data_IF_349235368121
#
_entry.id   IF_349235368121
#
_cell.length_a   1.000
_cell.length_b   1.000
_cell.length_c   1.000
_cell.angle_alpha   90.00
_cell.angle_beta   90.00
_cell.angle_gamma   90.00
#
_symmetry.space_group_name_H-M   'P 1'
#
loop_
_entity.id
_entity.type
_entity.pdbx_description
1 polymer ?
#
# COMPACT_ATOMS: atom_id res chain seq x y z
N UNK A 1 -50.30 -32.74 45.41
CA UNK A 1 -49.84 -31.78 45.53
C UNK A 1 -48.54 -31.31 45.28
N UNK A 2 -47.61 -30.63 44.31
CA UNK A 2 -46.88 -29.84 44.42
C UNK A 2 -45.50 -31.08 44.02
N UNK A 3 -44.27 -30.91 43.47
CA UNK A 3 -43.53 -29.91 42.26
C UNK A 3 -42.91 -30.61 41.05
N UNK A 4 -43.06 -29.70 40.30
CA UNK A 4 -42.21 -29.23 38.88
C UNK A 4 -41.21 -30.41 38.75
N UNK A 5 -40.75 -30.71 37.10
CA UNK A 5 -39.83 -31.06 35.92
C UNK A 5 -38.24 -30.32 36.22
N UNK A 6 -37.69 -30.73 36.26
CA UNK A 6 -36.08 -29.75 36.10
C UNK A 6 -35.72 -30.61 34.62
N UNK A 7 -36.12 -29.53 33.86
CA UNK A 7 -34.83 -29.08 32.76
C UNK A 7 -34.33 -28.61 32.45
N UNK A 8 -33.45 -29.49 32.47
CA UNK A 8 -31.72 -28.70 32.17
C UNK A 8 -31.13 -29.36 30.92
N UNK A 9 -31.17 -29.22 29.83
CA UNK A 9 -30.06 -29.29 28.84
C UNK A 9 -30.38 -28.07 27.92
N UNK A 10 -29.90 -27.22 27.95
CA UNK A 10 -29.14 -26.09 27.29
C UNK A 10 -28.98 -26.22 25.78
N UNK A 11 -29.33 -26.29 24.89
CA UNK A 11 -29.26 -26.32 23.93
C UNK A 11 -28.52 -25.32 23.29
N UNK A 12 -27.02 -25.58 23.13
CA UNK A 12 -26.03 -24.42 23.09
C UNK A 12 -26.37 -24.25 21.28
N UNK A 13 -26.43 -23.02 21.72
CA UNK A 13 -26.66 -21.72 20.51
C UNK A 13 -25.34 -21.53 19.73
N UNK A 14 -25.18 -22.74 19.10
CA UNK A 14 -23.79 -22.58 18.24
C UNK A 14 -24.31 -21.43 17.06
N UNK A 15 -24.01 -20.35 17.30
CA UNK A 15 -23.94 -19.01 16.59
C UNK A 15 -22.83 -19.02 15.46
N UNK A 16 -22.67 -19.80 14.97
CA UNK A 16 -21.89 -19.93 13.47
C UNK A 16 -21.86 -18.45 13.37
N UNK A 17 -20.92 -17.83 13.70
CA UNK A 17 -20.18 -16.70 13.78
C UNK A 17 -19.62 -16.86 11.72
N UNK A 18 -20.20 -16.91 10.97
CA UNK A 18 -20.33 -16.61 9.35
C UNK A 18 -19.78 -15.17 9.61
N UNK A 19 -17.98 -15.38 9.91
CA UNK A 19 -16.98 -14.51 9.34
C UNK A 19 -17.29 -14.60 7.88
N UNK A 20 -18.09 -13.49 7.67
CA UNK A 20 -17.91 -12.34 5.94
C UNK A 20 -16.29 -12.21 6.52
N UNK A 21 -16.10 -12.69 5.86
CA UNK A 21 -14.26 -11.84 5.40
C UNK A 21 -15.39 -10.15 4.73
N UNK A 22 -15.07 -9.27 5.89
CA UNK A 22 -15.41 -8.26 5.41
C UNK A 22 -14.43 -7.67 4.16
N UNK A 23 -14.82 -7.39 2.92
CA UNK A 23 -13.66 -6.94 1.72
C UNK A 23 -13.59 -5.59 2.73
N UNK A 24 -12.52 -4.88 3.58
CA UNK A 24 -11.95 -4.29 3.97
C UNK A 24 -11.53 -2.82 2.81
N UNK A 25 -12.04 -3.47 1.77
CA UNK A 25 -11.38 -1.99 0.80
C UNK A 25 -12.69 -0.57 1.10
N UNK A 26 -11.91 0.56 1.22
CA UNK A 26 -12.81 1.26 1.57
C UNK A 26 -14.34 1.51 0.81
N UNK A 27 -15.45 2.43 1.38
CA UNK A 27 -16.41 2.46 0.28
C UNK A 27 -15.68 3.88 -0.81
N UNK A 28 -15.08 4.44 -0.29
CA UNK A 28 -14.53 5.61 -1.53
C UNK A 28 -13.21 5.10 -1.95
N UNK A 29 -12.78 4.27 -1.91
CA UNK A 29 -11.47 3.79 -2.68
C UNK A 29 -11.71 2.61 -3.79
N UNK A 30 -11.22 2.52 -4.90
CA UNK A 30 -11.23 1.20 -5.56
C UNK A 30 -9.90 0.54 -5.69
N UNK A 31 -10.26 -0.97 -5.17
CA UNK A 31 -9.68 -2.04 -4.70
C UNK A 31 -8.01 -1.79 -5.54
N UNK A 32 -8.04 -1.14 -6.33
CA UNK A 32 -6.76 -1.24 -7.37
C UNK A 32 -5.90 -0.06 -6.77
N UNK A 33 -6.51 1.52 -5.98
CA UNK A 33 -5.67 2.48 -5.30
C UNK A 33 -5.87 1.71 -3.92
N UNK A 34 -6.57 0.99 -3.10
CA UNK A 34 -6.04 0.66 -1.81
C UNK A 34 -5.07 -0.66 -2.24
N UNK A 35 -4.97 -1.23 -2.84
CA UNK A 35 -3.99 -2.44 -3.33
C UNK A 35 -2.58 -1.33 -3.38
N UNK A 36 -2.40 -0.57 -4.36
CA UNK A 36 -1.79 0.34 -4.49
C UNK A 36 -1.11 1.10 -3.07
N UNK A 37 -1.95 1.78 -2.60
CA UNK A 37 -1.88 2.04 -1.31
C UNK A 37 -1.07 1.22 0.01
N UNK A 38 -1.64 0.36 -0.14
CA UNK A 38 -1.07 -0.89 1.07
C UNK A 38 0.42 -1.20 0.40
N UNK A 39 0.49 -1.92 -0.62
CA UNK A 39 1.99 -1.79 -0.82
C UNK A 39 2.96 -0.62 -0.76
N UNK A 40 2.61 0.34 -1.28
CA UNK A 40 3.09 1.99 -0.63
C UNK A 40 3.78 2.33 0.41
N UNK A 41 2.55 1.91 1.41
CA UNK A 41 2.22 2.29 3.31
C UNK A 41 3.62 1.03 3.39
N UNK A 42 2.98 -0.25 3.32
CA UNK A 42 4.35 -1.12 3.70
C UNK A 42 5.84 -0.58 3.53
N UNK A 43 6.02 -0.45 1.96
CA UNK A 43 7.33 0.36 1.57
C UNK A 43 7.83 1.42 2.59
N UNK A 44 7.09 2.05 2.43
CA UNK A 44 7.55 3.46 3.67
C UNK A 44 7.57 3.27 5.00
N UNK A 45 6.74 2.46 5.31
CA UNK A 45 7.10 1.79 6.90
C UNK A 45 8.50 1.11 6.47
N UNK A 46 8.86 -0.02 6.02
CA UNK A 46 10.18 -0.52 6.58
C UNK A 46 11.37 0.89 5.74
N UNK A 47 10.99 1.71 5.29
CA UNK A 47 12.23 2.52 5.04
C UNK A 47 12.03 3.98 6.03
N UNK A 48 11.14 4.01 6.45
CA UNK A 48 11.20 4.77 8.07
C UNK A 48 11.68 3.65 9.34
N UNK A 49 11.19 2.81 9.08
CA UNK A 49 12.17 1.63 10.34
C UNK A 49 13.30 1.67 10.18
N UNK A 50 14.47 1.17 9.28
CA UNK A 50 15.47 1.02 8.61
C UNK A 50 16.13 2.35 9.15
N UNK A 51 15.37 3.74 8.30
CA UNK A 51 16.00 4.91 8.23
C UNK A 51 17.48 5.12 9.53
N UNK A 52 18.59 5.98 9.27
CA UNK A 52 19.63 6.40 9.35
C UNK A 52 19.40 6.90 10.92
N UNK A 53 18.16 7.96 10.75
CA UNK A 53 18.08 8.28 12.06
C UNK A 53 17.50 7.34 13.24
N UNK A 54 16.99 6.11 12.79
CA UNK A 54 16.50 5.07 13.50
C UNK A 54 17.73 3.99 13.85
N UNK A 55 19.11 4.10 13.55
CA UNK A 55 19.74 3.18 13.92
C UNK A 55 20.32 3.00 15.50
N UNK A 56 20.55 3.81 16.39
CA UNK A 56 20.51 4.11 17.68
C UNK A 56 19.52 4.07 18.17
N UNK A 57 18.18 3.92 18.08
CA UNK A 57 16.76 3.84 18.77
C UNK A 57 16.47 2.38 19.06
N UNK A 58 15.89 2.15 20.37
CA UNK A 58 15.60 0.61 20.86
C UNK A 58 14.22 0.18 19.49
N UNK A 59 14.27 -0.62 19.16
CA UNK A 59 13.36 -1.38 18.56
C UNK A 59 11.93 -0.82 18.38
N UNK A 60 11.06 -0.53 19.99
CA UNK A 60 10.06 -0.22 19.73
C UNK A 60 9.86 1.04 19.59
N UNK A 61 10.92 1.92 19.49
CA UNK A 61 11.23 3.82 19.86
C UNK A 61 11.05 3.61 17.52
N UNK A 62 11.27 2.52 16.94
CA UNK A 62 11.44 2.43 15.72
C UNK A 62 10.56 2.08 14.75
N UNK A 63 10.08 1.08 15.88
CA UNK A 63 8.28 0.88 14.98
C UNK A 63 7.23 2.10 15.52
N UNK A 64 7.37 2.67 16.67
CA UNK A 64 6.40 3.66 17.66
C UNK A 64 6.76 5.43 15.87
N UNK A 65 7.46 5.47 15.61
CA UNK A 65 8.36 6.14 14.79
C UNK A 65 7.94 5.58 13.49
N UNK A 66 7.85 4.45 13.22
CA UNK A 66 7.43 4.00 11.94
C UNK A 66 5.85 4.68 11.17
N UNK A 67 5.16 4.21 12.64
CA UNK A 67 3.35 4.34 12.58
C UNK A 67 3.17 5.53 12.55
N UNK A 68 3.67 6.10 13.11
CA UNK A 68 3.33 7.86 13.04
C UNK A 68 3.72 8.53 12.32
N UNK A 69 4.94 8.32 11.59
CA UNK A 69 5.16 9.20 10.53
C UNK A 69 4.74 8.92 9.18
N UNK A 70 4.53 7.91 8.94
CA UNK A 70 4.51 6.48 7.48
C UNK A 70 3.54 7.67 6.19
N UNK A 71 2.22 7.84 7.06
CA UNK A 71 1.42 8.32 6.44
C UNK A 71 1.70 9.52 6.02
N UNK A 72 2.43 10.66 6.38
CA UNK A 72 3.01 12.04 6.08
C UNK A 72 2.80 11.77 4.31
N UNK A 73 2.21 12.76 3.73
CA UNK A 73 2.36 13.86 2.26
C UNK A 73 3.64 13.54 1.89
N UNK A 74 4.51 13.65 2.37
CA UNK A 74 5.65 13.65 1.98
C UNK A 74 6.58 12.47 1.17
N UNK A 75 5.99 11.04 2.26
CA UNK A 75 6.71 10.15 2.38
C UNK A 75 5.93 9.66 0.24
N UNK A 76 4.97 9.75 -0.17
CA UNK A 76 4.22 9.92 -1.19
C UNK A 76 4.11 10.13 -2.34
N UNK A 77 5.27 11.33 -2.13
CA UNK A 77 5.09 12.69 -3.38
C UNK A 77 5.98 12.16 -4.63
N UNK A 78 6.63 11.00 -4.80
CA UNK A 78 7.17 10.43 -6.04
C UNK A 78 6.33 9.55 -6.43
N UNK A 79 5.13 9.09 -6.04
CA UNK A 79 4.82 8.33 -6.50
C UNK A 79 3.36 8.48 -7.76
N UNK A 80 2.93 8.04 -8.77
CA UNK A 80 2.40 8.25 -9.58
C UNK A 80 1.34 8.66 -9.98
N UNK A 81 -0.39 8.26 -8.76
CA UNK A 81 -0.85 9.00 -8.31
C UNK A 81 -0.66 10.45 -7.45
N UNK A 82 -2.04 11.10 -7.74
CA UNK A 82 -1.56 12.64 -5.97
C UNK A 82 -1.79 11.70 -5.25
N UNK A 83 -0.45 12.15 -4.17
CA UNK A 83 -0.35 11.71 -2.97
C UNK A 83 -1.36 11.47 -1.80
N UNK A 84 -2.25 12.50 -1.60
CA UNK A 84 -3.10 12.35 -1.02
C UNK A 84 -4.14 11.36 -0.95
N UNK A 85 -4.47 10.54 -2.41
CA UNK A 85 -4.74 9.05 -2.61
C UNK A 85 -4.67 8.38 -1.93
N UNK A 86 -2.99 8.08 -1.55
CA UNK A 86 -1.79 7.18 -0.73
C UNK A 86 -1.64 7.51 0.56
N UNK A 87 -1.73 8.85 0.94
CA UNK A 87 -2.27 8.99 2.81
C UNK A 87 -3.29 8.58 3.05
N UNK A 88 -4.67 8.87 2.02
CA UNK A 88 -6.16 8.05 2.79
C UNK A 88 -6.17 6.88 2.60
N UNK A 89 -5.41 6.14 1.72
CA UNK A 89 -5.05 4.55 1.69
C UNK A 89 -4.49 4.12 3.32
N UNK A 90 -3.47 4.62 3.47
CA UNK A 90 -2.12 4.64 4.23
C UNK A 90 -3.41 5.04 5.92
N UNK A 91 -3.65 6.33 5.91
CA UNK A 91 -4.46 6.24 7.56
C UNK A 91 -5.83 5.48 7.51
N UNK A 92 -6.55 4.79 6.77
CA UNK A 92 -7.41 4.09 6.84
C UNK A 92 -6.89 2.42 6.78
N UNK A 93 -5.66 2.08 5.96
CA UNK A 93 -5.01 0.77 6.60
C UNK A 93 -4.32 0.84 8.09
N UNK A 94 -3.72 1.85 8.48
CA UNK A 94 -3.21 1.50 9.31
C UNK A 94 -4.17 2.23 10.87
N UNK A 95 -5.06 2.86 10.72
CA UNK A 95 -6.07 2.92 11.52
C UNK A 95 -6.93 1.51 11.65
N UNK A 96 -6.87 0.53 10.92
CA UNK A 96 -7.83 -0.39 10.75
C UNK A 96 -6.97 -1.35 11.45
N UNK A 97 -5.46 -1.60 10.96
CA UNK A 97 -4.59 -2.50 11.34
C UNK A 97 -3.67 -2.27 12.09
N UNK A 98 -3.58 -0.88 13.20
CA UNK A 98 -2.74 -0.93 13.43
C UNK A 98 -1.78 -1.46 14.89
N UNK A 99 -2.35 -2.32 15.07
CA UNK A 99 -2.03 -3.30 16.44
C UNK A 99 -1.41 -4.50 15.37
N UNK A 100 -1.66 -5.02 14.43
CA UNK A 100 -1.16 -6.13 13.76
C UNK A 100 0.14 -5.95 13.08
N UNK A 101 0.15 -4.68 12.27
CA UNK A 101 1.24 -3.76 11.74
C UNK A 101 2.06 -3.43 12.91
N UNK A 102 2.07 -3.01 13.99
CA UNK A 102 2.90 -3.03 14.93
C UNK A 102 3.47 -4.72 15.60
N UNK A 103 2.65 -5.06 15.58
CA UNK A 103 2.96 -7.05 16.09
C UNK A 103 4.00 -7.42 14.78
N UNK A 104 3.95 -6.91 13.44
CA UNK A 104 4.49 -7.47 12.56
C UNK A 104 6.16 -6.52 12.18
N UNK A 105 6.30 -5.71 12.62
CA UNK A 105 7.20 -4.39 12.76
C UNK A 105 8.07 -5.10 13.90
N UNK A 106 7.35 -5.37 14.82
CA UNK A 106 8.00 -6.21 16.69
C UNK A 106 8.67 -6.95 15.72
N UNK A 107 8.23 -7.71 14.80
CA UNK A 107 9.00 -9.41 14.28
C UNK A 107 10.47 -8.63 13.41
N UNK A 108 11.60 -9.25 13.43
CA UNK A 108 12.58 -9.46 13.28
C UNK A 108 12.78 -9.39 11.79
N UNK A 109 12.14 -10.18 11.05
CA UNK A 109 12.09 -10.32 9.82
C UNK A 109 10.66 -9.23 9.22
N UNK A 110 11.20 -8.33 7.85
CA UNK A 110 9.61 -7.47 7.29
C UNK A 110 9.76 -7.51 5.95
N UNK A 111 10.68 -9.13 5.37
CA UNK A 111 10.69 -9.39 4.14
C UNK A 111 8.99 -9.96 3.53
N UNK A 112 8.65 -10.38 4.12
CA UNK A 112 7.03 -11.21 3.57
C UNK A 112 6.24 -10.04 4.35
N UNK A 113 6.38 -8.63 4.99
CA UNK A 113 5.08 -8.05 5.08
C UNK A 113 4.57 -7.40 4.23
N UNK A 114 4.87 -7.07 2.81
CA UNK A 114 3.39 -6.63 2.16
C UNK A 114 2.38 -8.17 1.94
N UNK A 115 2.92 -9.69 2.05
CA UNK A 115 2.29 -10.20 1.40
C UNK A 115 1.61 -10.34 2.68
N UNK A 116 2.14 -10.54 3.73
CA UNK A 116 1.00 -10.83 4.73
C UNK A 116 0.22 -9.45 5.24
N UNK A 117 0.55 -8.54 4.98
CA UNK A 117 -0.41 -7.08 5.39
C UNK A 117 -1.48 -7.05 4.12
N UNK A 118 -1.02 -6.77 3.08
CA UNK A 118 -1.77 -6.34 1.84
C UNK A 118 -2.97 -7.65 1.33
N UNK A 119 -1.60 -9.12 1.07
CA UNK A 119 -2.99 -9.92 0.82
C UNK A 119 -3.57 -10.90 1.59
N UNK A 120 -2.71 -11.00 2.95
CA UNK A 120 -3.49 -12.46 3.66
C UNK A 120 -4.68 -11.45 4.59
N UNK A 121 -4.10 -10.69 5.09
CA UNK A 121 -4.70 -9.74 6.61
C UNK A 121 -5.71 -9.00 6.27
N UNK A 122 -5.36 -7.94 5.13
CA UNK A 122 -6.39 -6.93 4.68
C UNK A 122 -6.86 -7.35 3.44
N UNK A 123 -6.61 -8.15 2.15
CA UNK A 123 -7.38 -8.47 0.97
C UNK A 123 -7.35 -7.52 0.55
N UNK A 124 -6.50 -6.34 0.72
CA UNK A 124 -6.24 -5.10 -0.31
C UNK A 124 -6.09 -5.14 -1.48
N UNK A 125 -5.24 -6.22 -1.77
CA UNK A 125 -4.77 -6.48 -3.47
C UNK A 125 -5.50 -7.67 -4.07
N UNK A 126 -6.75 -7.87 -3.23
CA UNK A 126 -7.57 -9.33 -4.05
C UNK A 126 -8.61 -8.44 -5.10
N UNK A 127 -8.20 -8.87 -6.09
CA UNK A 127 -8.51 -8.43 -7.91
C UNK A 127 -8.17 -7.82 -8.10
N UNK A 128 -7.07 -7.25 -7.67
CA UNK A 128 -6.17 -5.95 -8.27
C UNK A 128 -5.22 -6.27 -9.23
N UNK A 129 -5.31 -5.84 -10.23
CA UNK A 129 -4.23 -6.42 -11.41
C UNK A 129 -3.18 -6.32 -10.62
N UNK A 130 -2.09 -7.28 -11.31
CA UNK A 130 -1.01 -7.05 -11.32
C UNK A 130 -0.12 -5.78 -11.31
N UNK A 131 0.26 -5.03 -10.79
CA UNK A 131 1.32 -3.98 -10.98
C UNK A 131 2.70 -4.34 -11.10
N UNK A 132 3.11 -5.53 -11.02
CA UNK A 132 4.48 -5.87 -11.25
C UNK A 132 4.83 -5.38 -12.39
N UNK A 133 4.40 -4.93 -13.80
CA UNK A 133 4.55 -4.41 -15.09
C UNK A 133 4.00 -3.05 -14.68
N UNK A 134 4.62 -1.72 -14.57
CA UNK A 134 4.26 -0.65 -14.70
C UNK A 134 4.62 -0.04 -16.16
N UNK A 135 3.59 0.11 -16.92
CA UNK A 135 3.85 0.11 -18.20
C UNK A 135 4.48 1.72 -18.83
N UNK A 136 4.85 1.90 -17.63
CA UNK A 136 5.81 3.64 -17.79
C UNK A 136 6.51 3.37 -17.78
N UNK A 137 7.80 2.29 -17.65
CA UNK A 137 9.05 2.04 -18.45
C UNK A 137 8.56 1.49 -19.24
N UNK A 138 8.65 2.09 -20.44
CA UNK A 138 8.70 1.46 -21.73
C UNK A 138 10.22 0.33 -21.76
N UNK A 139 9.39 -0.51 -22.11
CA UNK A 139 10.71 -1.67 -22.58
C UNK A 139 11.14 -1.26 -24.00
N UNK A 140 12.32 -0.92 -24.06
CA UNK A 140 12.60 -0.41 -25.28
C UNK A 140 13.36 -1.59 -25.58
N UNK A 141 13.53 -2.10 -26.73
CA UNK A 141 14.14 -2.90 -27.09
C UNK A 141 14.54 -2.76 -28.35
N UNK A 142 16.45 -2.60 -28.48
CA UNK A 142 17.05 -2.50 -29.42
C UNK A 142 17.18 -3.47 -30.67
N UNK A 143 17.06 -3.76 -31.76
CA UNK A 143 17.81 -4.98 -32.29
C UNK A 143 18.92 -4.77 -33.14
N UNK A 144 19.44 -5.90 -33.21
CA UNK A 144 21.14 -5.56 -33.55
C UNK A 144 21.33 -4.69 -35.11
N UNK A 145 20.05 -4.17 -35.46
CA UNK A 145 20.42 -3.00 -36.29
C UNK A 145 20.37 -1.34 -35.71
N UNK A 146 20.16 -1.20 -34.54
CA UNK A 146 20.01 0.01 -34.00
C UNK A 146 18.38 0.39 -34.07
N UNK A 147 17.53 -0.36 -34.17
CA UNK A 147 16.27 0.28 -33.97
C UNK A 147 15.21 0.15 -32.98
N UNK A 148 14.62 0.82 -31.89
CA UNK A 148 14.34 1.05 -31.57
C UNK A 148 12.68 0.55 -31.57
N UNK A 149 11.94 -0.46 -30.98
CA UNK A 149 11.05 -0.91 -30.80
C UNK A 149 10.31 -1.03 -29.67
N UNK A 150 8.80 -0.32 -29.36
CA UNK A 150 8.19 -0.35 -28.34
C UNK A 150 7.37 -1.90 -27.98
N UNK A 151 7.41 -2.10 -27.13
CA UNK A 151 6.54 -3.18 -26.77
C UNK A 151 4.99 -2.84 -26.79
N UNK A 152 4.28 -3.55 -27.55
CA UNK A 152 2.21 -3.26 -27.31
C UNK A 152 2.31 -3.32 -26.20
N UNK A 153 1.36 -2.32 -26.06
CA UNK A 153 0.37 -1.84 -24.48
C UNK A 153 1.17 -1.12 -23.43
N UNK A 154 2.07 0.10 -23.86
CA UNK A 154 2.81 1.02 -22.92
C UNK A 154 2.38 2.20 -23.67
N UNK A 155 2.05 2.80 -22.75
CA UNK A 155 1.47 4.30 -22.70
C UNK A 155 2.13 5.49 -22.97
N UNK A 156 2.93 5.60 -23.83
CA UNK A 156 4.32 6.83 -23.58
C UNK A 156 3.26 8.44 -23.36
N UNK A 157 3.15 8.94 -21.96
CA UNK A 157 2.78 10.76 -21.92
C UNK A 157 3.88 11.44 -22.83
N UNK A 158 3.46 11.75 -23.84
CA UNK A 158 4.36 12.38 -24.54
C UNK A 158 4.77 14.13 -23.66
N UNK A 159 5.75 14.16 -23.02
CA UNK A 159 6.29 15.56 -22.16
C UNK A 159 6.21 16.36 -24.32
N UNK A 160 5.26 17.36 -23.83
CA UNK A 160 5.58 18.44 -24.49
C UNK A 160 6.88 19.48 -24.41
N UNK A 161 7.39 19.51 -25.38
CA UNK A 161 9.10 20.54 -25.41
C UNK A 161 8.90 21.38 -24.97
N UNK A 162 9.66 21.76 -23.74
CA UNK A 162 9.80 23.08 -22.80
C UNK A 162 9.74 24.30 -23.97
N UNK A 163 9.05 25.31 -24.10
CA UNK A 163 9.13 26.32 -25.23
C UNK A 163 10.53 27.02 -24.92
N UNK A 164 11.06 27.27 -26.05
CA UNK A 164 12.65 27.56 -26.33
C UNK A 164 12.31 29.11 -26.53
N UNK A 165 12.64 29.91 -25.05
CA UNK A 165 12.16 31.65 -25.51
C UNK A 165 13.20 32.35 -26.50
N UNK A 166 13.10 32.73 -27.09
CA UNK A 166 14.27 33.18 -27.99
C UNK A 166 14.95 33.94 -27.58
N UNK A 167 16.32 34.20 -27.03
CA UNK A 167 16.98 35.13 -26.72
C UNK A 167 17.24 36.56 -27.35
N UNK A 168 16.62 37.77 -27.22
CA UNK A 168 16.65 39.13 -27.11
C UNK A 168 18.45 39.57 -27.07
N UNK A 169 19.17 39.37 -27.56
CA UNK A 169 20.36 40.12 -27.66
C UNK A 169 20.05 41.44 -29.00
N UNK A 170 20.16 42.36 -27.95
CA UNK A 170 19.89 43.71 -28.86
C UNK A 170 21.25 43.69 -29.67
N UNK A 171 21.59 43.95 -30.83
CA UNK A 171 22.49 44.96 -31.73
C UNK A 171 21.96 46.29 -31.82
N UNK A 172 23.07 46.52 -31.38
CA UNK A 172 23.19 48.04 -31.41
C UNK A 172 24.63 48.57 -32.47
#
# INVERSE_FOLDING_TARGET
>A
MKTLPVLIATAGLLLVLSISTVRCVPPEMSTDMYCLGCKATVKELIKVFESEDNKHKSHSAKVSKAMATTCKHDNFKRLKYVPGKYVEACLQLLETYASTVESLLMNTDHSNLEQELCHDLSDACHGAPDHKHDPTKPEIVVDDNGNVKFVDGTHVKAKRPNPVRPNLHSEL
#
